data_IF_652635851156
#
_entry.id   IF_652635851156
#
_cell.length_a   1.000
_cell.length_b   1.000
_cell.length_c   1.000
_cell.angle_alpha   90.00
_cell.angle_beta   90.00
_cell.angle_gamma   90.00
#
_symmetry.space_group_name_H-M   'P 1'
#
loop_
_entity.id
_entity.type
_entity.pdbx_description
1 polymer ?
#
# COMPACT_ATOMS: atom_id res chain seq x y z
N UNK A 1 12.33 -5.60 19.90
CA UNK A 1 12.66 -6.70 18.96
C UNK A 1 13.21 -6.14 17.52
N UNK A 2 14.15 -6.39 17.49
CA UNK A 2 14.51 -6.00 15.99
C UNK A 2 13.67 -6.85 14.59
N UNK A 3 12.77 -6.13 14.36
CA UNK A 3 12.44 -6.87 12.85
C UNK A 3 13.46 -6.42 11.79
N UNK A 4 13.68 -8.16 11.18
CA UNK A 4 14.66 -7.76 10.05
C UNK A 4 13.65 -7.81 8.88
N UNK A 5 13.92 -6.71 7.78
CA UNK A 5 13.56 -6.70 6.44
C UNK A 5 13.59 -7.53 5.26
N UNK A 6 12.73 -8.44 5.30
CA UNK A 6 13.21 -9.54 4.34
C UNK A 6 12.41 -9.65 3.03
N UNK A 7 12.98 -9.54 2.03
CA UNK A 7 12.42 -8.50 0.52
C UNK A 7 12.95 -9.66 -0.61
N UNK A 8 12.17 -9.71 -2.06
CA UNK A 8 12.29 -10.42 -3.09
C UNK A 8 12.43 -8.96 -4.45
N UNK A 9 12.64 -9.63 -5.20
CA UNK A 9 13.01 -8.30 -6.28
C UNK A 9 12.27 -9.25 -7.63
N UNK A 10 11.76 -8.11 -8.60
CA UNK A 10 11.45 -8.60 -9.65
C UNK A 10 11.97 -7.90 -11.00
N UNK A 11 12.08 -8.66 -12.44
CA UNK A 11 12.76 -7.76 -13.51
C UNK A 11 12.05 -8.28 -14.96
N UNK A 12 12.08 -7.16 -15.91
CA UNK A 12 10.98 -7.53 -16.98
C UNK A 12 11.76 -7.47 -18.59
N UNK A 13 11.14 -8.28 -19.35
CA UNK A 13 11.39 -8.52 -21.11
C UNK A 13 10.12 -8.38 -21.82
N UNK A 14 9.20 -7.65 -22.41
CA UNK A 14 7.88 -7.49 -23.12
C UNK A 14 7.13 -8.92 -24.56
N UNK A 15 6.09 -8.70 -24.87
CA UNK A 15 4.93 -8.07 -24.35
C UNK A 15 3.46 -8.44 -25.15
N UNK A 16 2.31 -8.72 -24.32
CA UNK A 16 0.82 -8.83 -25.21
C UNK A 16 -0.25 -8.87 -24.55
N UNK A 17 -1.25 -9.08 -24.44
CA UNK A 17 -2.69 -8.48 -23.47
C UNK A 17 -3.78 -10.08 -23.90
N UNK A 18 -4.18 -9.98 -22.39
CA UNK A 18 -5.49 -10.95 -22.56
C UNK A 18 -6.47 -10.60 -21.32
N UNK A 19 -8.10 -10.64 -21.32
CA UNK A 19 -8.94 -9.77 -20.84
C UNK A 19 -9.52 -10.84 -19.60
N UNK A 20 -9.79 -10.26 -18.39
CA UNK A 20 -10.65 -10.66 -17.05
C UNK A 20 -10.72 -9.22 -16.03
N UNK A 21 -11.18 -8.31 -16.29
CA UNK A 21 -11.55 -7.44 -14.97
C UNK A 21 -13.08 -7.38 -14.62
N UNK A 22 -13.14 -7.53 -13.37
CA UNK A 22 -14.31 -6.73 -12.59
C UNK A 22 -14.03 -5.49 -12.19
N UNK A 23 -14.94 -4.18 -12.57
CA UNK A 23 -15.69 -2.93 -12.22
C UNK A 23 -16.21 -2.76 -11.09
N UNK A 24 -15.68 -2.05 -10.02
CA UNK A 24 -17.13 -1.63 -9.21
C UNK A 24 -17.63 -0.72 -9.34
N UNK A 25 -18.88 -0.61 -9.56
CA UNK A 25 -19.12 1.03 -9.10
C UNK A 25 -19.33 1.79 -7.77
N UNK A 26 -18.11 2.41 -7.63
CA UNK A 26 -18.26 3.03 -6.57
C UNK A 26 -19.52 4.06 -6.38
N UNK A 27 -20.51 4.19 -7.40
CA UNK A 27 -21.48 4.79 -7.20
C UNK A 27 -22.20 4.25 -6.36
N UNK A 28 -22.13 3.06 -6.11
CA UNK A 28 -23.64 1.91 -5.29
C UNK A 28 -22.77 2.04 -4.33
N UNK A 29 -24.12 1.64 -3.07
CA UNK A 29 -23.82 2.07 -1.54
C UNK A 29 -23.44 0.66 -1.70
N UNK A 30 -21.90 1.46 -0.46
CA UNK A 30 -20.99 -0.45 -0.36
C UNK A 30 -22.38 -0.97 1.17
N UNK A 31 -22.83 -1.97 0.98
CA UNK A 31 -23.62 -2.33 1.97
C UNK A 31 -22.96 -2.96 3.24
N UNK A 32 -22.23 -2.27 4.14
CA UNK A 32 -20.72 -2.68 4.92
C UNK A 32 -21.30 -2.11 6.64
N UNK A 33 -22.01 -3.29 7.49
CA UNK A 33 -21.91 -2.43 8.40
C UNK A 33 -20.41 -2.43 9.44
N UNK A 34 -19.42 -1.01 9.64
CA UNK A 34 -18.54 -1.03 10.21
C UNK A 34 -18.93 0.75 11.49
N UNK A 35 -18.34 0.03 12.26
CA UNK A 35 -17.95 0.81 13.24
C UNK A 35 -16.79 2.08 13.07
N UNK A 36 -17.57 3.22 12.92
CA UNK A 36 -17.03 4.44 12.55
C UNK A 36 -16.77 5.16 14.23
N UNK A 37 -16.00 6.35 14.49
CA UNK A 37 -16.00 6.60 15.63
C UNK A 37 -15.32 8.20 15.05
N UNK A 38 -15.62 8.95 15.67
CA UNK A 38 -14.89 10.07 15.58
C UNK A 38 -13.53 9.86 16.83
N UNK A 39 -12.23 10.52 16.11
CA UNK A 39 -11.14 10.57 16.87
C UNK A 39 -10.73 11.01 17.89
N UNK A 40 -9.46 11.29 18.15
CA UNK A 40 -9.28 11.65 19.81
C UNK A 40 -8.50 13.09 18.50
N UNK A 41 -8.95 14.19 18.78
CA UNK A 41 -8.56 15.84 18.16
C UNK A 41 -6.48 15.70 18.64
N UNK A 42 -6.28 15.59 17.25
CA UNK A 42 -4.47 16.14 17.72
C UNK A 42 -4.12 17.66 17.37
N UNK A 43 -3.24 18.20 18.01
CA UNK A 43 -3.02 19.53 17.41
C UNK A 43 -3.93 20.43 17.93
N UNK A 44 -4.82 20.35 19.00
CA UNK A 44 -5.84 21.47 19.36
C UNK A 44 -6.92 21.51 18.41
N UNK A 45 -6.82 20.98 17.06
CA UNK A 45 -8.02 21.48 16.12
C UNK A 45 -8.27 20.19 14.90
N UNK A 46 -7.27 19.12 15.01
CA UNK A 46 -7.44 18.14 14.02
C UNK A 46 -8.06 17.09 14.28
N UNK A 47 -9.25 16.59 14.01
CA UNK A 47 -9.94 15.08 14.26
C UNK A 47 -10.32 14.83 13.12
N UNK A 48 -10.96 13.68 12.85
CA UNK A 48 -11.49 12.95 11.59
C UNK A 48 -12.12 11.46 11.90
N UNK A 49 -13.20 11.16 10.78
CA UNK A 49 -13.90 9.77 11.56
C UNK A 49 -13.37 8.79 10.46
N UNK A 50 -13.13 7.62 11.39
CA UNK A 50 -12.37 6.58 10.93
C UNK A 50 -13.10 4.85 11.02
N UNK A 51 -13.58 4.44 10.26
CA UNK A 51 -14.62 3.23 10.58
C UNK A 51 -13.60 2.06 11.11
N UNK A 52 -13.47 1.26 11.79
CA UNK A 52 -13.11 0.31 12.40
C UNK A 52 -13.43 -1.38 11.86
N UNK A 53 -12.61 -1.85 11.80
CA UNK A 53 -12.87 -3.35 11.97
C UNK A 53 -13.26 -3.45 13.42
N UNK A 54 -13.96 -4.88 13.73
CA UNK A 54 -14.33 -6.10 14.50
C UNK A 54 -12.87 -6.36 15.38
N UNK A 55 -12.26 -5.69 16.48
CA UNK A 55 -11.12 -5.60 16.69
C UNK A 55 -10.55 -7.36 17.68
N UNK A 56 -11.57 -7.93 17.49
CA UNK A 56 -10.79 -9.54 16.88
C UNK A 56 -10.57 -10.24 16.08
N UNK A 57 -10.75 -9.04 14.61
CA UNK A 57 -9.94 -9.52 13.38
C UNK A 57 -8.93 -8.48 13.59
N UNK A 58 -9.15 -7.48 14.17
CA UNK A 58 -7.85 -6.21 13.83
C UNK A 58 -7.69 -5.64 15.46
N UNK A 59 -6.15 -6.80 16.11
CA UNK A 59 -5.54 -6.84 17.42
C UNK A 59 -5.06 -5.34 17.83
N UNK A 60 -4.32 -5.15 16.28
CA UNK A 60 -3.55 -3.93 16.76
C UNK A 60 -3.69 -2.14 16.65
N UNK A 61 -3.90 -2.37 15.38
CA UNK A 61 -4.42 -0.92 15.00
C UNK A 61 -5.82 -0.27 15.19
N UNK A 62 -7.02 -0.95 14.72
CA UNK A 62 -8.64 -0.88 15.37
C UNK A 62 -8.33 -0.93 16.60
N UNK A 63 -7.52 -1.50 17.50
CA UNK A 63 -7.73 -2.28 18.89
C UNK A 63 -7.28 -0.47 19.73
N UNK A 64 -6.26 -0.24 18.92
CA UNK A 64 -5.53 0.83 19.42
C UNK A 64 -6.61 2.26 19.35
N UNK A 65 -8.04 1.95 19.09
CA UNK A 65 -8.62 2.66 18.99
C UNK A 65 -10.02 3.00 19.43
N UNK A 66 -10.13 1.89 20.46
CA UNK A 66 -11.19 1.26 21.21
C UNK A 66 -11.98 2.40 22.40
N UNK A 67 -11.13 3.57 22.48
CA UNK A 67 -11.00 4.50 23.42
C UNK A 67 -10.65 5.62 22.55
N UNK A 68 -11.31 6.59 22.82
CA UNK A 68 -11.59 7.90 21.81
C UNK A 68 -10.66 8.91 22.74
N UNK A 69 -9.20 8.55 23.39
CA UNK A 69 -7.61 8.88 24.32
C UNK A 69 -6.89 8.33 23.48
N UNK A 70 -6.74 7.40 22.33
CA UNK A 70 -5.56 6.76 21.85
C UNK A 70 -5.96 7.24 20.43
N UNK A 71 -4.53 6.74 19.88
CA UNK A 71 -4.55 6.88 18.03
C UNK A 71 -3.34 5.79 18.12
N UNK A 72 -3.23 4.90 17.35
CA UNK A 72 -1.97 4.05 16.88
C UNK A 72 -1.16 5.12 16.21
N UNK A 73 0.10 4.78 16.25
CA UNK A 73 1.37 5.25 16.52
C UNK A 73 1.00 7.23 16.31
N UNK A 74 0.59 7.65 17.81
CA UNK A 74 0.05 8.86 17.55
C UNK A 74 1.22 9.77 17.40
N UNK A 75 2.03 9.44 18.41
CA UNK A 75 3.75 10.96 18.24
C UNK A 75 4.17 10.77 16.38
N UNK A 76 3.71 9.65 15.74
CA UNK A 76 4.14 9.73 14.21
C UNK A 76 3.27 10.52 13.50
N UNK A 77 1.75 10.40 13.66
CA UNK A 77 0.85 11.23 13.18
C UNK A 77 0.69 12.51 13.46
N UNK A 78 1.37 12.79 14.32
CA UNK A 78 1.27 14.35 15.47
C UNK A 78 2.57 14.85 14.21
N UNK A 79 3.73 14.32 14.18
CA UNK A 79 5.09 14.64 13.79
C UNK A 79 4.57 15.09 11.67
N UNK A 80 3.71 14.09 11.12
CA UNK A 80 3.39 14.44 10.22
C UNK A 80 3.04 15.45 9.60
N UNK A 81 1.44 15.46 10.58
CA UNK A 81 0.58 16.92 10.72
C UNK A 81 1.54 17.48 11.01
N UNK A 82 2.11 18.17 11.87
CA UNK A 82 3.15 19.45 12.23
C UNK A 82 3.88 19.54 11.15
N UNK A 83 4.30 18.83 10.06
CA UNK A 83 5.17 18.79 8.89
C UNK A 83 4.51 19.11 8.03
N UNK A 84 2.98 18.71 7.73
CA UNK A 84 2.15 19.31 6.87
C UNK A 84 1.39 20.71 7.04
N UNK A 85 1.39 21.14 8.38
CA UNK A 85 0.96 22.68 8.32
C UNK A 85 2.22 23.37 8.17
N UNK A 86 3.17 23.11 7.89
CA UNK A 86 4.19 24.05 8.08
C UNK A 86 4.99 23.64 6.13
N UNK A 87 5.33 24.43 5.43
CA UNK A 87 5.49 25.15 4.21
C UNK A 87 4.31 24.37 3.39
N UNK A 88 3.64 24.99 2.49
CA UNK A 88 2.37 24.87 1.50
C UNK A 88 2.54 23.82 0.30
N UNK A 89 3.40 23.48 0.20
CA UNK A 89 4.03 22.41 -1.34
C UNK A 89 4.50 21.19 -1.18
N UNK A 90 4.34 20.45 0.12
CA UNK A 90 4.58 19.25 0.68
C UNK A 90 3.44 18.57 0.40
N UNK A 91 3.60 17.27 -0.56
CA UNK A 91 2.87 16.40 -1.07
C UNK A 91 2.74 15.15 -0.05
N UNK A 92 1.64 14.19 0.81
CA UNK A 92 1.86 13.23 1.40
C UNK A 92 1.31 12.25 0.43
N UNK A 93 2.16 11.00 0.58
CA UNK A 93 2.04 9.87 0.26
C UNK A 93 2.27 8.69 0.80
N UNK A 94 0.97 7.83 1.49
CA UNK A 94 0.54 7.39 2.63
C UNK A 94 0.01 5.59 1.64
N UNK A 95 1.32 4.54 1.71
CA UNK A 95 1.56 3.51 1.03
C UNK A 95 1.64 2.28 2.55
N UNK A 96 0.61 1.62 2.61
CA UNK A 96 0.23 0.87 3.60
C UNK A 96 -0.43 0.85 4.83
N UNK A 97 -1.70 2.24 4.36
CA UNK A 97 -2.23 2.92 5.60
C UNK A 97 -2.99 2.44 6.31
N UNK A 98 -3.09 1.17 6.30
CA UNK A 98 -4.27 0.22 7.15
C UNK A 98 -5.32 0.70 7.26
N UNK A 99 -6.06 0.38 8.28
CA UNK A 99 -7.39 1.27 8.29
C UNK A 99 -6.95 2.69 7.93
N UNK A 100 -6.40 3.32 7.49
CA UNK A 100 -6.23 4.74 7.40
C UNK A 100 -5.50 5.90 8.17
N UNK A 101 -4.86 5.53 9.44
CA UNK A 101 -5.02 6.04 10.09
C UNK A 101 -3.79 7.06 9.84
N UNK A 102 -2.70 7.38 9.28
CA UNK A 102 -2.24 8.85 8.47
C UNK A 102 -2.89 9.13 7.58
N UNK A 103 -3.46 9.06 6.65
CA UNK A 103 -4.38 9.14 5.52
C UNK A 103 -4.93 9.61 6.26
N UNK A 104 -6.08 9.41 6.82
CA UNK A 104 -7.53 10.28 7.54
C UNK A 104 -7.03 11.24 8.42
N UNK A 105 -6.38 11.07 9.17
CA UNK A 105 -5.55 12.52 9.72
C UNK A 105 -5.15 13.51 8.51
N UNK A 106 -4.29 13.25 7.64
CA UNK A 106 -4.01 14.29 7.05
C UNK A 106 -4.76 14.68 5.87
N UNK A 107 -5.70 13.84 5.71
CA UNK A 107 -6.91 14.30 4.46
C UNK A 107 -8.01 15.52 5.22
N UNK A 108 -7.55 15.49 6.23
CA UNK A 108 -8.30 16.86 7.32
C UNK A 108 -7.52 17.95 7.30
N UNK A 109 -6.42 17.87 5.96
CA UNK A 109 -5.50 19.01 6.17
C UNK A 109 -5.51 19.33 4.49
N UNK A 110 -4.79 17.86 3.56
CA UNK A 110 -4.64 17.91 2.30
C UNK A 110 -5.12 16.82 1.28
N UNK A 111 -5.81 17.32 0.37
CA UNK A 111 -5.45 16.46 -0.55
C UNK A 111 -5.45 14.88 -1.05
N UNK A 112 -5.91 13.58 -0.82
CA UNK A 112 -5.13 12.39 -0.80
C UNK A 112 -5.31 11.94 -2.04
N UNK A 113 -4.56 11.31 -2.83
CA UNK A 113 -4.85 10.95 -4.12
C UNK A 113 -3.51 9.44 -3.88
N UNK A 114 -4.52 8.14 -4.94
CA UNK A 114 -4.30 7.17 -5.16
C UNK A 114 -3.17 6.95 -5.99
N UNK A 115 -2.41 5.37 -5.90
CA UNK A 115 -0.95 5.07 -6.73
C UNK A 115 -1.26 5.69 -7.92
N UNK A 116 -1.95 5.00 -8.92
CA UNK A 116 -3.12 5.24 -9.77
C UNK A 116 -2.87 6.62 -10.46
N UNK A 117 -3.41 7.74 -9.24
CA UNK A 117 -3.82 9.20 -9.64
C UNK A 117 -2.61 10.04 -9.52
N UNK A 118 -1.02 9.48 -9.22
CA UNK A 118 0.22 10.08 -9.20
C UNK A 118 0.53 10.14 -11.05
N UNK A 119 0.15 9.28 -11.51
CA UNK A 119 0.51 8.93 -13.05
C UNK A 119 0.38 10.44 -13.83
N UNK A 120 -0.35 11.00 -13.60
CA UNK A 120 -0.67 12.71 -14.63
C UNK A 120 0.53 14.05 -14.05
N UNK A 121 1.09 13.33 -12.61
CA UNK A 121 1.86 14.48 -12.08
C UNK A 121 3.59 14.12 -12.60
N UNK A 122 3.55 12.87 -12.29
CA UNK A 122 5.12 11.94 -12.90
C UNK A 122 5.37 12.14 -14.27
N UNK A 123 4.23 12.16 -14.94
CA UNK A 123 4.01 12.54 -16.80
C UNK A 123 4.61 13.86 -16.94
N UNK A 124 3.71 14.69 -16.44
CA UNK A 124 3.41 15.84 -16.36
C UNK A 124 5.04 16.64 -15.80
N UNK A 125 6.07 15.75 -15.13
CA UNK A 125 7.30 16.19 -14.67
C UNK A 125 7.78 15.51 -15.59
N UNK A 126 7.29 15.08 -16.79
CA UNK A 126 8.50 14.29 -17.39
C UNK A 126 9.53 12.96 -16.77
N UNK A 127 8.92 12.35 -15.84
CA UNK A 127 9.17 11.00 -15.64
C UNK A 127 9.42 9.75 -16.21
N UNK A 128 9.68 9.44 -16.52
CA UNK A 128 9.95 8.42 -17.68
C UNK A 128 10.07 7.03 -17.12
N UNK A 129 10.14 6.69 -15.63
CA UNK A 129 10.71 5.36 -14.97
C UNK A 129 11.02 5.28 -13.91
N UNK A 130 11.08 4.31 -12.88
CA UNK A 130 10.94 4.54 -11.27
C UNK A 130 11.69 3.17 -11.01
N UNK A 131 12.37 3.30 -9.91
CA UNK A 131 12.86 2.15 -8.66
C UNK A 131 11.71 1.69 -7.75
N UNK A 132 11.03 0.72 -7.72
CA UNK A 132 10.07 0.92 -6.70
C UNK A 132 10.38 -0.10 -5.28
N UNK A 133 9.63 0.34 -4.20
CA UNK A 133 9.50 -0.65 -3.04
C UNK A 133 8.02 -0.62 -2.58
N UNK A 134 7.63 -1.83 -2.43
CA UNK A 134 6.39 -1.90 -1.63
C UNK A 134 6.53 -2.68 -0.37
N UNK A 135 5.99 -2.25 0.25
CA UNK A 135 6.06 -2.90 2.18
C UNK A 135 5.00 -2.45 2.28
N UNK A 136 4.02 -3.63 2.81
CA UNK A 136 2.38 -3.24 3.21
C UNK A 136 1.83 -4.21 3.86
N UNK A 137 2.39 -5.14 4.73
CA UNK A 137 2.07 -6.15 5.97
C UNK A 137 0.93 -7.20 4.99
N UNK A 138 1.49 -7.98 4.10
CA UNK A 138 0.65 -8.61 3.05
C UNK A 138 -0.32 -7.94 2.40
N UNK A 139 -0.37 -6.66 2.25
CA UNK A 139 -1.55 -5.98 1.51
C UNK A 139 -0.84 -5.84 -0.21
N UNK A 140 0.17 -5.87 -0.39
CA UNK A 140 1.06 -5.83 -1.45
C UNK A 140 -0.08 -6.08 -2.75
N UNK A 141 -0.82 -7.10 -2.72
CA UNK A 141 -1.89 -7.55 -3.71
C UNK A 141 -2.14 -6.33 -4.27
N UNK A 142 -2.77 -5.27 -3.42
CA UNK A 142 -3.94 -4.37 -3.51
C UNK A 142 -3.15 -3.38 -4.20
N UNK A 143 -1.66 -2.87 -4.38
CA UNK A 143 -1.31 -1.91 -4.99
C UNK A 143 -1.03 -2.58 -6.19
N UNK A 144 -0.81 -3.72 -6.52
CA UNK A 144 -0.54 -4.25 -8.05
C UNK A 144 -2.03 -4.12 -8.79
N UNK A 145 -3.29 -4.29 -8.26
CA UNK A 145 -4.36 -4.69 -8.58
C UNK A 145 -4.74 -3.29 -9.34
N UNK A 146 -4.43 -1.85 -8.12
CA UNK A 146 -4.63 -0.77 -8.29
C UNK A 146 -3.71 0.53 -9.02
N UNK A 147 -2.59 -0.47 -9.56
CA UNK A 147 -1.73 0.56 -9.04
C UNK A 147 -0.88 0.35 -11.30
N UNK A 148 -2.32 -0.44 -11.61
CA UNK A 148 -1.52 -0.76 -13.05
C UNK A 148 -0.96 -0.07 -14.06
N UNK A 149 -1.75 1.13 -13.74
CA UNK A 149 -1.93 2.43 -15.11
C UNK A 149 -0.47 3.34 -14.59
N UNK A 150 0.11 3.02 -13.63
CA UNK A 150 1.56 3.39 -13.24
C UNK A 150 2.68 2.56 -13.50
N UNK A 151 2.35 1.02 -13.44
CA UNK A 151 3.20 0.10 -14.19
C UNK A 151 3.24 -0.09 -15.52
N UNK A 152 2.60 0.18 -16.34
CA UNK A 152 1.97 0.24 -18.29
C UNK A 152 2.40 1.44 -18.35
N UNK A 153 2.61 2.51 -17.85
CA UNK A 153 3.07 3.66 -18.33
C UNK A 153 5.01 4.08 -17.96
N UNK A 154 5.49 3.53 -16.89
CA UNK A 154 6.75 3.90 -16.58
C UNK A 154 7.35 2.66 -16.58
N UNK A 155 9.02 2.95 -16.74
CA UNK A 155 9.98 1.81 -17.02
C UNK A 155 9.96 1.84 -15.53
N UNK A 156 9.44 0.72 -15.28
CA UNK A 156 10.08 0.42 -13.71
C UNK A 156 10.64 -1.08 -13.87
N UNK A 157 12.23 -1.24 -14.20
CA UNK A 157 12.63 -2.65 -14.24
C UNK A 157 13.04 -3.54 -12.88
N UNK A 158 12.79 -2.62 -11.96
CA UNK A 158 13.33 -3.13 -10.20
C UNK A 158 12.01 -3.17 -9.67
N UNK A 159 11.32 -4.30 -8.73
CA UNK A 159 10.56 -3.65 -8.07
C UNK A 159 10.98 -4.89 -6.66
N UNK A 160 11.25 -4.44 -5.18
CA UNK A 160 11.55 -4.64 -4.04
C UNK A 160 10.05 -4.95 -3.52
N UNK A 161 9.81 -5.75 -2.66
CA UNK A 161 8.96 -6.22 -1.72
C UNK A 161 9.25 -7.25 -0.40
N UNK A 162 8.14 -7.06 0.57
CA UNK A 162 8.32 -7.97 1.38
C UNK A 162 7.60 -8.97 0.84
N UNK A 163 8.07 -10.10 0.99
CA UNK A 163 7.13 -11.42 1.14
C UNK A 163 6.97 -12.35 1.79
N UNK A 164 7.08 -12.16 3.29
CA UNK A 164 7.61 -12.75 4.32
C UNK A 164 5.72 -13.42 5.11
N UNK A 165 5.07 -12.18 4.60
CA UNK A 165 3.27 -12.30 5.30
C UNK A 165 2.53 -12.56 3.94
N UNK A 166 3.12 -12.37 2.73
CA UNK A 166 2.23 -12.31 1.38
C UNK A 166 2.54 -13.82 1.13
N UNK A 167 3.37 -14.51 1.07
CA UNK A 167 3.51 -16.14 1.13
C UNK A 167 2.28 -17.49 2.01
N UNK A 168 1.83 -16.38 2.98
CA UNK A 168 1.21 -17.38 3.73
C UNK A 168 -0.51 -17.16 3.10
N UNK A 169 -1.35 -16.18 2.43
CA UNK A 169 -1.72 -16.12 1.42
C UNK A 169 -1.97 -16.56 0.15
N UNK A 170 -2.32 -17.54 -0.52
CA UNK A 170 -2.45 -18.30 -1.79
C UNK A 170 -3.15 -17.54 -2.23
N UNK A 171 -4.19 -16.67 -2.03
CA UNK A 171 -4.60 -15.64 -3.20
C UNK A 171 -3.72 -14.33 -3.71
N UNK A 172 -3.35 -13.75 -2.57
CA UNK A 172 -2.47 -12.64 -2.34
C UNK A 172 -1.26 -13.14 -3.64
N UNK A 173 -0.69 -13.90 -2.82
CA UNK A 173 0.70 -14.33 -3.75
C UNK A 173 0.22 -14.72 -4.79
N UNK A 174 -0.31 -14.93 -5.60
CA UNK A 174 -0.79 -15.37 -6.80
C UNK A 174 -1.24 -14.46 -7.53
N UNK A 175 -1.88 -13.05 -6.81
CA UNK A 175 -2.58 -12.01 -7.42
C UNK A 175 -0.86 -11.49 -8.27
N UNK A 176 -0.18 -11.51 -7.05
CA UNK A 176 1.68 -10.76 -7.09
C UNK A 176 2.27 -11.48 -7.79
N UNK A 177 2.19 -12.44 -7.78
CA UNK A 177 3.15 -13.51 -9.30
C UNK A 177 2.39 -13.46 -10.66
N UNK A 178 1.08 -13.43 -10.67
CA UNK A 178 0.59 -13.28 -11.83
C UNK A 178 0.94 -12.12 -12.46
N UNK A 179 0.44 -10.87 -11.61
CA UNK A 179 0.56 -9.48 -12.26
C UNK A 179 2.38 -9.01 -12.22
N UNK A 180 3.10 -9.38 -11.81
CA UNK A 180 4.51 -9.25 -12.14
C UNK A 180 5.03 -10.34 -13.62
N UNK A 181 4.45 -11.88 -13.07
CA UNK A 181 5.21 -12.42 -14.25
C UNK A 181 3.93 -12.09 -15.72
N UNK A 182 3.07 -11.40 -15.96
CA UNK A 182 2.43 -11.09 -16.91
C UNK A 182 2.66 -9.80 -17.62
N UNK A 183 3.70 -8.88 -16.76
CA UNK A 183 4.33 -7.90 -16.82
C UNK A 183 5.57 -8.66 -17.04
N UNK A 184 6.16 -9.08 -17.33
CA UNK A 184 7.23 -10.56 -17.31
C UNK A 184 8.37 -10.20 -16.76
N UNK A 185 8.39 -10.01 -15.44
CA UNK A 185 9.65 -9.43 -14.26
C UNK A 185 9.53 -11.36 -14.11
N UNK A 186 10.95 -11.84 -13.96
CA UNK A 186 11.57 -12.42 -12.78
C UNK A 186 11.59 -12.16 -11.63
N UNK A 187 10.59 -13.16 -10.43
CA UNK A 187 11.30 -13.17 -9.20
C UNK A 187 12.53 -13.65 -8.79
N UNK A 188 13.47 -12.49 -8.15
CA UNK A 188 14.60 -13.19 -7.61
C UNK A 188 14.96 -13.16 -6.05
N UNK A 189 16.37 -13.85 -5.29
CA UNK A 189 16.27 -13.77 -4.35
C UNK A 189 17.47 -12.45 -4.32
N UNK A 190 17.62 -11.58 -2.90
CA UNK A 190 18.99 -10.73 -2.72
C UNK A 190 20.23 -11.00 -3.53
N UNK A 191 20.27 -12.17 -3.73
CA UNK A 191 21.91 -12.96 -4.67
C UNK A 191 21.32 -12.47 -6.45
N UNK A 192 20.61 -12.12 -6.21
CA UNK A 192 20.03 -12.28 -7.82
C UNK A 192 19.53 -13.76 -8.35
N UNK A 193 19.70 -14.75 -7.97
CA UNK A 193 19.26 -16.06 -8.06
C UNK A 193 17.58 -16.22 -8.47
N UNK A 194 17.29 -16.53 -9.58
CA UNK A 194 16.05 -16.79 -10.16
C UNK A 194 15.44 -17.77 -8.75
N UNK A 195 14.08 -17.42 -8.48
CA UNK A 195 13.26 -17.82 -7.80
C UNK A 195 11.78 -18.79 -9.04
N UNK A 196 11.57 -20.17 -8.58
CA UNK A 196 10.19 -21.00 -8.88
C UNK A 196 8.96 -19.90 -8.54
N UNK A 197 7.84 -19.47 -9.42
CA UNK A 197 7.03 -18.58 -9.08
C UNK A 197 5.91 -19.85 -8.64
N UNK A 198 6.02 -20.98 -8.93
CA UNK A 198 5.54 -22.56 -8.00
C UNK A 198 5.41 -22.84 -6.70
N UNK A 199 6.41 -22.06 -6.11
CA UNK A 199 7.14 -22.83 -4.83
C UNK A 199 7.56 -21.24 -4.18
N UNK A 200 6.56 -20.34 -3.97
CA UNK A 200 6.65 -18.98 -3.40
C UNK A 200 7.00 -19.18 -2.58
N UNK A 201 5.79 -20.21 -1.80
CA UNK A 201 5.55 -20.30 -0.42
C UNK A 201 6.89 -21.25 0.78
N UNK A 202 8.00 -21.30 -0.62
CA UNK A 202 9.45 -22.17 -0.05
C UNK A 202 10.43 -20.91 -0.53
N UNK A 203 10.03 -19.53 -0.62
CA UNK A 203 11.57 -18.75 -1.13
C UNK A 203 11.72 -18.18 0.34
N UNK A 204 13.00 -17.64 0.33
CA UNK A 204 14.00 -17.75 1.35
C UNK A 204 13.14 -16.96 2.00
N UNK A 205 13.91 -16.76 3.53
CA UNK A 205 13.62 -15.75 4.77
C UNK A 205 15.42 -15.24 4.56
N UNK A 206 15.44 -13.90 4.35
CA UNK A 206 16.49 -13.17 3.92
C UNK A 206 16.55 -12.27 5.12
#
# INVERSE_FOLDING_TARGET
MLGVLIDHIFIREAFRLSSNIRIINLNQPINADFKCINTKKLLDFINTTICLHETKNDIFVSNSFQNTTSIWEEEGVILILQLLIRPSHLNFIDIGANIGTYTMYAAALVKTIKFDELLPILVARGVRGAIIKIDIESSESFVVESGSRVFDALEIPFVQMEWIHVRSYFDRAKVIIDFFVKRNYDPKSYSCQLLNTTQYATWPYD
#
